data_IF_001102158713
#
_entry.id   IF_001102158713
#
_cell.length_a   1.000
_cell.length_b   1.000
_cell.length_c   1.000
_cell.angle_alpha   90.00
_cell.angle_beta   90.00
_cell.angle_gamma   90.00
#
_symmetry.space_group_name_H-M   'P 1'
#
loop_
_entity.id
_entity.type
_entity.pdbx_description
1 polymer ?
#
# COMPACT_ATOMS: atom_id res chain seq x y z
N UNK A 1 108.21 -22.90 -40.27
CA UNK A 1 107.28 -22.44 -41.01
C UNK A 1 106.56 -22.10 -39.96
N UNK A 2 105.85 -20.95 -39.96
CA UNK A 2 105.39 -19.92 -38.96
C UNK A 2 103.60 -20.38 -38.82
N UNK A 3 102.91 -21.04 -37.83
CA UNK A 3 101.48 -20.82 -37.82
C UNK A 3 101.51 -20.73 -36.36
N UNK A 4 101.44 -19.23 -36.07
CA UNK A 4 101.11 -18.37 -34.45
C UNK A 4 100.36 -17.22 -34.82
N UNK A 5 99.30 -16.90 -35.61
CA UNK A 5 99.12 -15.67 -35.71
C UNK A 5 97.29 -15.63 -36.43
N UNK A 6 96.87 -16.09 -36.31
CA UNK A 6 94.90 -16.51 -36.77
C UNK A 6 94.02 -17.29 -35.60
N UNK A 7 94.94 -17.85 -34.67
CA UNK A 7 94.44 -18.41 -33.27
C UNK A 7 93.40 -17.47 -32.02
N UNK A 8 93.27 -15.96 -32.12
CA UNK A 8 93.08 -14.84 -31.24
C UNK A 8 92.11 -14.47 -31.71
N UNK A 9 92.00 -14.01 -33.13
CA UNK A 9 90.70 -13.06 -33.71
C UNK A 9 89.78 -14.37 -33.05
N UNK A 10 89.75 -15.29 -33.85
CA UNK A 10 88.29 -16.52 -34.18
C UNK A 10 87.99 -16.88 -32.56
N UNK A 11 88.73 -16.62 -31.20
CA UNK A 11 87.78 -17.16 -30.26
C UNK A 11 86.81 -15.68 -29.82
N UNK A 12 87.63 -14.15 -30.06
CA UNK A 12 86.81 -13.82 -29.81
C UNK A 12 85.10 -13.10 -30.08
N UNK A 13 85.39 -13.30 -31.92
CA UNK A 13 84.56 -13.43 -32.65
C UNK A 13 83.26 -14.39 -32.37
N UNK A 14 83.85 -15.98 -31.76
CA UNK A 14 83.15 -16.35 -31.23
C UNK A 14 82.16 -16.30 -29.84
N UNK A 15 82.85 -15.58 -29.25
CA UNK A 15 82.05 -15.16 -27.93
C UNK A 15 81.85 -14.00 -28.23
N UNK A 16 81.69 -13.13 -28.56
CA UNK A 16 80.75 -12.32 -29.01
C UNK A 16 79.58 -12.64 -29.83
N UNK A 17 79.18 -13.69 -30.64
CA UNK A 17 78.32 -14.24 -31.41
C UNK A 17 77.05 -15.09 -30.35
N UNK A 18 78.12 -15.70 -29.56
CA UNK A 18 77.32 -16.48 -28.26
C UNK A 18 76.77 -15.45 -27.06
N UNK A 19 77.46 -14.72 -27.02
CA UNK A 19 77.05 -13.43 -26.06
C UNK A 19 75.84 -12.97 -26.48
N UNK A 20 76.03 -12.54 -27.80
CA UNK A 20 74.94 -11.90 -28.91
C UNK A 20 73.37 -12.85 -28.96
N UNK A 21 73.73 -14.24 -29.05
CA UNK A 21 72.90 -15.00 -29.04
C UNK A 21 72.19 -15.13 -28.37
N UNK A 22 72.96 -14.95 -27.05
CA UNK A 22 72.22 -15.30 -25.28
C UNK A 22 71.32 -13.96 -25.32
N UNK A 23 71.98 -13.20 -25.64
CA UNK A 23 71.67 -11.68 -25.21
C UNK A 23 69.94 -11.43 -25.91
N UNK A 24 70.22 -11.74 -27.36
CA UNK A 24 68.78 -11.85 -28.13
C UNK A 24 67.97 -12.91 -27.86
N UNK A 25 68.52 -14.23 -27.25
CA UNK A 25 67.19 -15.23 -26.68
C UNK A 25 66.95 -14.62 -25.55
N UNK A 26 67.27 -14.05 -24.70
CA UNK A 26 67.40 -13.85 -23.22
C UNK A 26 66.18 -12.39 -23.76
N UNK A 27 66.17 -11.53 -24.59
CA UNK A 27 65.49 -10.37 -24.79
C UNK A 27 64.06 -10.66 -25.45
N UNK A 28 64.41 -11.75 -26.47
CA UNK A 28 63.26 -12.36 -26.98
C UNK A 28 62.30 -13.54 -26.45
N UNK A 29 62.59 -13.93 -25.10
CA UNK A 29 61.95 -14.66 -24.51
C UNK A 29 60.62 -14.58 -24.56
N UNK A 30 59.44 -15.56 -25.06
CA UNK A 30 57.91 -15.03 -24.37
C UNK A 30 58.31 -14.75 -22.83
N UNK A 31 58.01 -13.85 -22.48
CA UNK A 31 57.41 -13.52 -21.23
C UNK A 31 56.11 -14.71 -20.96
N UNK A 32 56.01 -15.32 -20.08
CA UNK A 32 54.86 -16.12 -19.72
C UNK A 32 53.42 -15.17 -19.83
N UNK A 33 52.82 -14.97 -20.60
CA UNK A 33 51.65 -14.50 -20.51
C UNK A 33 51.26 -14.84 -19.18
N UNK A 34 50.67 -13.75 -17.78
CA UNK A 34 50.30 -14.45 -16.97
C UNK A 34 49.02 -15.38 -17.36
N UNK A 35 48.69 -16.24 -16.97
CA UNK A 35 47.57 -17.31 -17.72
C UNK A 35 46.52 -16.05 -17.17
N UNK A 36 45.37 -15.40 -17.76
CA UNK A 36 44.38 -14.99 -17.71
C UNK A 36 43.69 -15.95 -16.63
N UNK A 37 43.35 -15.87 -15.56
CA UNK A 37 42.65 -16.55 -15.05
C UNK A 37 41.23 -15.93 -14.77
N UNK A 38 40.38 -17.25 -15.16
CA UNK A 38 38.91 -16.59 -15.74
C UNK A 38 38.85 -15.92 -15.12
N UNK A 39 38.02 -14.51 -15.14
CA UNK A 39 38.19 -13.43 -14.26
C UNK A 39 36.69 -13.87 -12.99
N UNK A 40 37.34 -13.83 -12.03
CA UNK A 40 36.23 -14.27 -11.13
C UNK A 40 35.20 -13.39 -11.40
N UNK A 41 33.64 -13.23 -11.68
CA UNK A 41 32.91 -12.56 -12.11
C UNK A 41 32.44 -11.43 -10.94
N UNK A 42 32.74 -10.02 -10.98
CA UNK A 42 32.36 -9.41 -10.29
C UNK A 42 30.88 -8.97 -9.82
N UNK A 43 30.72 -9.66 -8.43
CA UNK A 43 29.63 -9.94 -8.30
C UNK A 43 28.76 -8.84 -7.00
N UNK A 44 27.66 -8.17 -7.32
CA UNK A 44 27.21 -7.40 -6.40
C UNK A 44 26.28 -8.10 -5.45
N UNK A 45 26.93 -7.61 -4.35
CA UNK A 45 25.84 -8.68 -3.03
C UNK A 45 25.40 -7.71 -1.92
N UNK A 46 24.95 -8.19 -0.97
CA UNK A 46 23.66 -7.54 0.11
C UNK A 46 23.65 -8.56 1.08
N UNK A 47 23.78 -7.84 2.25
CA UNK A 47 23.43 -8.90 3.39
C UNK A 47 22.00 -8.64 3.68
N UNK A 48 21.83 -9.82 4.00
CA UNK A 48 20.08 -9.94 4.60
C UNK A 48 19.37 -9.52 5.11
N UNK A 49 18.99 -8.55 5.75
CA UNK A 49 18.34 -7.76 6.98
C UNK A 49 16.59 -8.03 7.07
N UNK A 50 16.50 -7.66 8.59
CA UNK A 50 15.39 -7.70 8.98
C UNK A 50 14.10 -6.52 8.41
N UNK A 51 12.91 -6.54 7.73
CA UNK A 51 12.25 -5.05 7.33
C UNK A 51 11.02 -5.44 7.70
N UNK A 52 10.45 -4.35 7.63
CA UNK A 52 8.73 -4.44 7.76
C UNK A 52 8.32 -3.62 6.53
N UNK A 53 7.57 -4.71 6.33
CA UNK A 53 6.54 -4.69 4.98
C UNK A 53 5.08 -4.06 5.29
N UNK A 54 4.92 -3.27 4.58
CA UNK A 54 3.16 -2.82 4.72
C UNK A 54 2.29 -2.82 2.88
N UNK A 55 1.51 -3.24 3.01
CA UNK A 55 0.41 -3.33 1.65
C UNK A 55 -0.82 -2.48 2.19
N UNK A 56 -0.19 -1.38 1.27
CA UNK A 56 -1.63 -0.39 1.74
C UNK A 56 -2.66 -0.67 0.27
N UNK A 57 -4.17 -0.42 0.76
CA UNK A 57 -5.08 -0.08 -0.15
C UNK A 57 -5.39 1.46 0.01
N UNK A 58 -5.11 2.16 -0.96
CA UNK A 58 -5.89 3.43 -1.65
C UNK A 58 -7.12 3.61 -1.28
N UNK A 59 -8.00 3.99 -1.12
CA UNK A 59 -9.89 4.38 -0.91
C UNK A 59 -9.87 5.41 -1.08
N UNK A 60 -11.15 5.89 -1.45
CA UNK A 60 -11.63 7.18 -1.60
C UNK A 60 -13.14 7.04 -0.95
N UNK A 61 -13.89 7.94 -0.70
CA UNK A 61 -15.16 8.27 -0.19
C UNK A 61 -15.71 9.47 0.30
N UNK A 62 -17.08 8.95 0.83
CA UNK A 62 -17.77 9.94 1.81
C UNK A 62 -17.81 9.63 3.54
N UNK A 63 -18.24 10.85 4.08
CA UNK A 63 -18.31 10.48 5.58
C UNK A 63 -19.79 10.11 5.52
N UNK A 64 -20.62 9.03 6.09
CA UNK A 64 -22.11 8.92 6.34
C UNK A 64 -22.48 8.97 7.89
N UNK A 65 -23.65 9.07 8.01
CA UNK A 65 -23.91 8.88 9.16
C UNK A 65 -24.09 7.61 9.52
N UNK A 66 -23.35 6.73 10.60
CA UNK A 66 -23.33 5.31 11.22
C UNK A 66 -24.94 4.50 11.17
N UNK A 67 -25.63 5.12 11.45
CA UNK A 67 -26.89 5.40 11.76
C UNK A 67 -28.02 6.74 11.13
N UNK A 68 -28.99 6.27 10.66
CA UNK A 68 -29.40 7.65 10.00
C UNK A 68 -31.08 7.22 10.52
N UNK A 69 -32.16 7.86 11.02
CA UNK A 69 -33.17 7.89 11.37
C UNK A 69 -34.28 8.52 10.29
N UNK A 70 -35.29 8.61 9.97
CA UNK A 70 -35.84 9.04 8.89
C UNK A 70 -37.32 9.56 9.45
N UNK A 71 -37.23 10.83 9.67
CA UNK A 71 -38.90 11.01 9.77
C UNK A 71 -39.76 11.68 8.71
N UNK A 72 -41.13 11.22 8.57
CA UNK A 72 -42.03 11.45 7.60
C UNK A 72 -43.59 11.42 8.01
N UNK A 73 -44.13 11.45 7.20
CA UNK A 73 -45.95 11.17 7.23
C UNK A 73 -46.07 9.51 6.61
N UNK A 74 -46.66 8.99 7.33
CA UNK A 74 -47.44 7.45 6.50
C UNK A 74 -48.75 8.19 5.82
N UNK A 75 -49.48 8.93 6.06
CA UNK A 75 -50.85 9.50 5.55
C UNK A 75 -50.70 10.75 4.80
N UNK A 76 -51.63 10.46 3.80
CA UNK A 76 -51.38 12.08 2.65
C UNK A 76 -52.42 13.13 3.55
N UNK A 77 -52.28 14.21 2.82
CA UNK A 77 -53.32 15.66 3.12
C UNK A 77 -53.33 16.23 4.76
N UNK A 78 -52.08 15.64 5.02
CA UNK A 78 -51.29 16.88 6.14
C UNK A 78 -50.45 17.82 5.72
N UNK A 79 -50.57 19.19 6.41
CA UNK A 79 -49.99 20.39 6.17
C UNK A 79 -49.12 20.73 7.27
N UNK A 80 -47.83 21.10 6.98
CA UNK A 80 -47.30 21.79 8.26
C UNK A 80 -47.99 23.46 8.73
N UNK A 81 -47.79 23.00 9.95
CA UNK A 81 -48.56 24.03 11.07
C UNK A 81 -47.45 24.99 11.66
N UNK A 82 -46.55 24.38 12.57
CA UNK A 82 -45.77 24.64 13.14
C UNK A 82 -44.22 23.91 12.40
N UNK A 83 -42.68 24.48 12.61
CA UNK A 83 -41.81 24.33 12.47
C UNK A 83 -41.09 24.63 13.27
N UNK A 84 -40.25 23.19 14.30
CA UNK A 84 -39.38 23.33 15.96
C UNK A 84 -37.99 23.05 15.45
N UNK A 85 -37.72 22.67 14.62
CA UNK A 85 -36.09 22.34 13.96
C UNK A 85 -35.95 22.18 13.09
N UNK A 86 -34.57 22.46 13.02
CA UNK A 86 -34.05 22.96 11.48
C UNK A 86 -32.87 22.39 11.09
N UNK A 87 -32.13 22.28 10.15
CA UNK A 87 -30.91 21.17 9.70
C UNK A 87 -29.89 21.81 10.47
N UNK A 88 -29.31 21.20 10.91
CA UNK A 88 -28.06 21.25 11.77
C UNK A 88 -28.25 21.58 13.46
N UNK A 89 -29.59 21.26 13.74
CA UNK A 89 -30.35 21.60 15.00
C UNK A 89 -29.65 19.96 15.57
N UNK A 90 -29.22 19.66 17.49
CA UNK A 90 -29.10 18.69 17.81
C UNK A 90 -30.98 18.49 18.45
N UNK A 91 -31.20 17.01 18.60
CA UNK A 91 -32.50 17.02 19.30
C UNK A 91 -32.35 15.82 19.73
N UNK A 92 -33.26 15.60 20.95
CA UNK A 92 -33.34 14.57 21.81
C UNK A 92 -34.47 13.59 21.18
N UNK A 93 -34.49 11.96 22.12
CA UNK A 93 -35.34 11.43 21.88
C UNK A 93 -36.95 11.78 22.00
N UNK A 94 -37.80 11.64 21.18
CA UNK A 94 -39.11 12.05 21.76
C UNK A 94 -39.09 13.43 21.27
N UNK A 95 -38.50 14.33 21.09
CA UNK A 95 -38.66 15.85 20.97
C UNK A 95 -39.57 16.32 19.95
N UNK A 96 -40.48 17.15 20.00
CA UNK A 96 -41.03 17.54 18.54
C UNK A 96 -40.62 18.24 17.90
N UNK A 97 -40.82 18.11 16.71
CA UNK A 97 -39.75 18.42 15.46
C UNK A 97 -41.18 19.65 14.53
N UNK A 98 -41.96 19.36 14.34
CA UNK A 98 -42.91 19.68 13.56
C UNK A 98 -44.17 19.43 14.27
N UNK A 99 -45.05 20.12 13.36
CA UNK A 99 -46.82 20.00 13.99
C UNK A 99 -47.58 20.09 12.91
N UNK A 100 -48.15 18.74 12.57
CA UNK A 100 -48.97 18.77 11.51
C UNK A 100 -50.61 19.01 11.44
N UNK A 101 -51.32 19.46 10.25
CA UNK A 101 -52.87 19.44 10.50
C UNK A 101 -53.06 17.93 10.45
N UNK A 102 -54.51 17.55 11.28
CA UNK A 102 -55.06 16.63 10.85
C UNK A 102 -55.19 15.64 9.69
N UNK A 103 -55.16 14.61 9.05
CA UNK A 103 -55.08 14.21 7.84
C UNK A 103 -56.71 14.13 7.76
N UNK A 104 -57.15 13.99 5.98
CA UNK A 104 -58.89 14.01 5.74
C UNK A 104 -59.27 13.06 6.48
N UNK A 105 -60.38 13.02 6.87
CA UNK A 105 -61.32 11.93 7.10
C UNK A 105 -61.57 11.35 6.26
N UNK A 106 -61.16 9.81 6.03
CA UNK A 106 -62.08 8.70 5.25
C UNK A 106 -63.80 9.30 5.29
N UNK A 107 -64.51 9.11 4.33
CA UNK A 107 -66.10 8.79 4.46
C UNK A 107 -66.59 7.52 5.50
N UNK A 108 -67.29 7.72 6.43
CA UNK A 108 -67.77 6.31 7.17
C UNK A 108 -66.29 6.49 8.69
N UNK A 109 -65.42 7.26 8.72
CA UNK A 109 -64.63 6.89 10.17
C UNK A 109 -65.83 7.52 10.77
N UNK A 110 -65.84 7.09 12.52
CA UNK A 110 -66.46 7.41 13.61
C UNK A 110 -66.33 8.85 14.05
N UNK A 111 -67.02 9.38 14.26
CA UNK A 111 -66.82 11.47 14.53
C UNK A 111 -66.75 11.50 15.49
N UNK A 112 -64.80 11.88 15.29
CA UNK A 112 -64.08 12.11 15.85
C UNK A 112 -62.98 13.09 15.50
N UNK A 113 -63.13 14.69 15.46
CA UNK A 113 -62.18 15.65 14.58
C UNK A 113 -60.68 15.04 15.21
N UNK A 114 -59.93 14.39 14.15
CA UNK A 114 -59.22 13.97 14.76
C UNK A 114 -57.72 15.90 15.02
N UNK A 115 -57.21 14.90 15.69
CA UNK A 115 -56.24 16.19 16.10
C UNK A 115 -54.96 16.66 15.53
N UNK A 116 -53.94 17.59 15.29
CA UNK A 116 -53.35 17.65 14.96
C UNK A 116 -52.04 16.88 14.98
N UNK A 117 -51.36 16.21 13.97
CA UNK A 117 -50.03 15.57 13.98
C UNK A 117 -48.84 16.03 15.13
N UNK A 118 -48.22 15.65 15.80
CA UNK A 118 -46.96 16.07 16.23
C UNK A 118 -46.03 14.97 15.61
N UNK A 119 -45.26 15.23 14.82
CA UNK A 119 -44.34 14.44 13.99
C UNK A 119 -42.45 14.98 15.64
N UNK A 120 -42.18 13.66 16.07
CA UNK A 120 -41.12 13.29 16.83
C UNK A 120 -40.20 12.30 16.37
N UNK A 121 -38.74 13.08 17.23
CA UNK A 121 -37.74 12.54 16.49
C UNK A 121 -37.46 10.82 17.52
N UNK A 122 -37.37 10.01 16.44
CA UNK A 122 -37.69 8.45 17.07
C UNK A 122 -36.09 7.96 17.89
N UNK A 123 -34.76 8.72 18.09
CA UNK A 123 -33.73 9.12 18.67
C UNK A 123 -32.81 10.48 18.86
N UNK A 124 -32.38 10.22 19.96
CA UNK A 124 -31.32 11.54 19.81
C UNK A 124 -30.43 11.64 18.73
N UNK A 125 -29.77 12.69 18.34
CA UNK A 125 -28.70 12.77 17.46
C UNK A 125 -29.05 14.56 16.38
N UNK A 126 -28.55 14.49 15.34
CA UNK A 126 -28.29 15.77 14.65
C UNK A 126 -28.59 15.62 13.38
N UNK A 127 -30.14 16.69 13.43
CA UNK A 127 -30.95 16.75 12.11
C UNK A 127 -30.00 17.16 10.58
N UNK A 128 -29.92 16.10 10.01
CA UNK A 128 -29.06 16.20 8.66
C UNK A 128 -29.73 16.58 7.72
N UNK A 129 -30.91 16.61 7.62
CA UNK A 129 -31.44 17.26 6.25
C UNK A 129 -32.97 17.73 7.21
N UNK A 130 -33.69 18.93 6.08
CA UNK A 130 -35.26 19.27 6.92
C UNK A 130 -35.66 19.71 5.46
N UNK A 131 -36.18 18.74 4.34
CA UNK A 131 -37.29 18.89 3.99
C UNK A 131 -38.80 19.73 3.61
N UNK A 132 -38.82 20.22 4.38
CA UNK A 132 -40.12 20.92 5.14
C UNK A 132 -40.23 22.22 5.82
N UNK A 133 -41.41 23.30 5.46
CA UNK A 133 -41.63 24.34 6.10
C UNK A 133 -42.60 24.37 6.19
N UNK A 134 -43.42 25.78 6.83
CA UNK A 134 -44.15 25.89 7.36
C UNK A 134 -45.41 26.41 6.17
N UNK A 135 -46.71 25.35 5.97
CA UNK A 135 -47.52 25.71 5.28
C UNK A 135 -47.36 24.56 4.01
N UNK A 136 -45.97 23.73 3.85
CA UNK A 136 -46.09 23.36 2.98
C UNK A 136 -46.50 21.32 3.21
N UNK A 137 -47.32 21.03 2.09
CA UNK A 137 -47.82 19.93 2.18
C UNK A 137 -47.27 18.31 2.60
N UNK A 138 -47.51 17.66 3.67
CA UNK A 138 -46.90 16.55 3.71
C UNK A 138 -47.47 14.99 3.03
N UNK A 139 -46.34 14.67 2.09
CA UNK A 139 -46.83 13.42 2.11
C UNK A 139 -45.77 12.34 2.18
N UNK A 140 -46.08 11.34 1.97
CA UNK A 140 -45.19 9.89 1.92
C UNK A 140 -44.65 9.62 0.87
N UNK A 141 -44.82 10.17 -0.29
CA UNK A 141 -44.47 10.00 -1.65
C UNK A 141 -43.35 11.17 -1.81
N UNK A 142 -43.23 12.23 -0.71
CA UNK A 142 -42.05 13.48 -0.95
C UNK A 142 -40.87 12.31 -0.22
N UNK A 143 -41.19 11.69 -0.49
CA UNK A 143 -39.89 11.07 0.90
C UNK A 143 -39.94 11.68 2.35
N UNK A 144 -38.55 11.28 3.18
CA UNK A 144 -38.52 11.90 4.82
C UNK A 144 -38.38 12.84 4.50
N UNK A 145 -39.75 13.66 5.78
CA UNK A 145 -39.61 15.33 5.79
C UNK A 145 -38.02 15.42 6.89
N UNK A 146 -37.91 14.53 7.51
CA UNK A 146 -36.36 15.05 8.46
C UNK A 146 -35.39 13.97 8.21
N UNK A 147 -34.04 13.70 8.13
CA UNK A 147 -33.07 12.91 8.46
C UNK A 147 -32.34 13.19 9.52
N UNK A 148 -31.92 12.10 10.38
CA UNK A 148 -31.50 12.18 11.55
C UNK A 148 -30.01 11.48 11.76
N UNK A 149 -29.05 11.74 12.10
CA UNK A 149 -27.36 11.07 12.04
C UNK A 149 -27.89 10.96 13.59
N UNK A 150 -28.00 9.47 13.95
CA UNK A 150 -28.63 9.06 15.02
C UNK A 150 -27.17 8.65 16.30
N UNK A 151 -27.55 9.27 17.70
CA UNK A 151 -25.77 9.54 18.31
C UNK A 151 -24.72 10.60 17.68
N UNK A 152 -24.73 11.25 16.66
CA UNK A 152 -24.20 11.71 16.01
C UNK A 152 -22.57 10.92 15.49
N UNK A 153 -23.16 9.46 15.29
CA UNK A 153 -22.16 8.66 14.79
C UNK A 153 -21.84 8.53 13.80
N UNK A 154 -20.85 8.74 13.21
CA UNK A 154 -19.76 9.10 11.63
C UNK A 154 -19.76 7.60 11.16
N UNK A 155 -19.30 7.36 10.10
CA UNK A 155 -18.11 6.49 9.44
C UNK A 155 -17.77 7.11 8.17
N UNK A 156 -16.87 6.20 7.65
CA UNK A 156 -16.68 6.56 6.22
C UNK A 156 -17.30 5.46 5.13
N UNK A 157 -18.15 5.69 4.52
CA UNK A 157 -18.54 5.04 3.36
C UNK A 157 -17.58 4.88 2.56
N UNK A 158 -16.45 4.02 2.05
CA UNK A 158 -15.50 4.25 0.93
C UNK A 158 -15.79 3.18 -0.55
N UNK A 159 -15.43 3.06 -1.66
CA UNK A 159 -15.38 2.52 -2.41
C UNK A 159 -14.32 2.03 -2.92
N UNK A 160 -14.17 0.21 -3.14
CA UNK A 160 -13.31 0.03 -3.19
C UNK A 160 -12.79 -1.15 -4.47
N UNK A 161 -12.43 -1.04 -5.81
CA UNK A 161 -12.50 -2.10 -6.63
C UNK A 161 -12.09 -3.89 -5.75
N UNK A 162 -12.59 -4.58 -6.66
CA UNK A 162 -13.19 -5.69 -6.36
C UNK A 162 -12.08 -6.43 -5.72
N UNK A 163 -10.35 -6.44 -6.87
CA UNK A 163 -9.09 -6.99 -6.32
C UNK A 163 -8.69 -6.79 -5.68
N UNK A 164 -8.85 -5.55 -4.81
CA UNK A 164 -8.10 -4.85 -3.59
C UNK A 164 -9.00 -5.45 -2.36
N UNK A 165 -10.76 -5.66 -2.36
CA UNK A 165 -10.89 -5.81 -1.40
C UNK A 165 -10.78 -7.13 -1.07
N UNK A 166 -10.17 -8.17 -1.57
CA UNK A 166 -9.78 -9.42 -1.43
C UNK A 166 -8.49 -9.50 -0.45
N UNK A 167 -7.92 -8.16 -0.27
CA UNK A 167 -6.61 -7.77 0.81
C UNK A 167 -7.00 -7.38 2.45
N UNK A 168 -8.16 -7.17 1.90
CA UNK A 168 -8.75 -6.70 3.14
C UNK A 168 -9.61 -7.27 4.71
N UNK A 169 -9.49 -7.00 5.62
CA UNK A 169 -9.80 -7.73 6.50
C UNK A 169 -10.68 -6.14 7.83
N UNK A 170 -11.66 -6.94 7.86
CA UNK A 170 -12.04 -6.24 9.49
C UNK A 170 -11.45 -6.52 10.44
N UNK A 171 -11.48 -5.09 11.08
CA UNK A 171 -10.50 -4.31 11.99
C UNK A 171 -9.02 -3.47 11.62
N UNK A 172 -8.68 -4.14 10.28
CA UNK A 172 -7.89 -3.29 9.56
C UNK A 172 -8.16 -1.58 10.14
N UNK A 173 -6.64 -1.16 10.42
CA UNK A 173 -6.10 0.44 10.58
C UNK A 173 -6.60 1.16 9.10
N UNK A 174 -7.10 1.96 9.40
CA UNK A 174 -6.96 3.10 8.35
C UNK A 174 -6.76 4.25 8.50
N UNK A 175 -5.53 4.92 7.81
CA UNK A 175 -5.39 6.53 7.87
C UNK A 175 -6.25 7.47 7.06
N UNK A 176 -7.10 8.14 7.28
CA UNK A 176 -7.45 9.57 6.55
C UNK A 176 -7.01 10.47 6.62
N UNK A 177 -6.84 10.50 4.91
CA UNK A 177 -5.38 11.86 5.25
C UNK A 177 -6.72 13.19 5.30
N UNK A 178 -5.99 13.99 5.16
CA UNK A 178 -6.35 16.11 5.16
C UNK A 178 -5.53 16.90 4.91
N UNK A 179 -6.13 17.79 4.08
CA UNK A 179 -5.01 18.61 3.75
C UNK A 179 -4.51 19.31 4.58
N UNK A 180 -5.23 19.72 5.39
CA UNK A 180 -4.86 21.21 6.09
C UNK A 180 -4.52 20.64 8.09
N UNK A 181 -4.48 18.92 8.12
CA UNK A 181 -4.82 18.59 9.24
C UNK A 181 -4.68 17.23 9.54
N UNK A 182 -3.94 17.33 10.98
CA UNK A 182 -3.45 15.66 10.98
C UNK A 182 -4.36 14.49 10.55
N UNK A 183 -4.07 12.95 9.87
CA UNK A 183 -5.01 12.33 9.52
C UNK A 183 -5.38 11.95 10.93
N UNK A 184 -7.04 11.43 10.45
CA UNK A 184 -7.51 10.48 11.45
C UNK A 184 -7.23 9.24 11.09
N UNK A 185 -7.41 8.70 12.48
CA UNK A 185 -7.33 7.03 12.45
C UNK A 185 -8.47 6.59 12.66
N UNK A 186 -8.92 5.51 11.85
CA UNK A 186 -10.37 4.56 12.08
C UNK A 186 -10.16 3.80 11.80
N UNK A 187 -10.95 2.29 12.09
CA UNK A 187 -10.87 0.87 12.15
C UNK A 187 -11.93 0.57 10.76
N UNK A 188 -11.75 -0.59 10.11
CA UNK A 188 -12.76 -1.06 9.20
C UNK A 188 -13.62 -2.06 9.84
N UNK A 189 -14.60 -1.67 9.80
CA UNK A 189 -16.03 -2.21 10.59
C UNK A 189 -16.82 -3.09 10.05
N UNK A 190 -17.01 -3.07 8.84
CA UNK A 190 -17.48 -3.62 7.74
C UNK A 190 -17.26 -3.87 6.29
N UNK A 191 -16.85 -4.98 5.62
CA UNK A 191 -16.82 -5.23 4.11
C UNK A 191 -18.05 -5.28 3.51
N UNK A 192 -18.27 -5.21 2.72
CA UNK A 192 -19.71 -4.93 1.81
C UNK A 192 -19.76 -6.43 1.66
N UNK A 193 -20.35 -7.66 1.41
CA UNK A 193 -20.56 -8.78 0.37
C UNK A 193 -20.87 -8.95 -0.95
N UNK A 194 -21.18 -7.39 -1.04
CA UNK A 194 -22.05 -7.02 -2.29
C UNK A 194 -20.74 -5.92 -3.34
N UNK A 195 -20.48 -6.51 -4.63
CA UNK A 195 -19.61 -5.76 -5.50
C UNK A 195 -20.42 -5.57 -6.80
N UNK A 196 -20.99 -4.20 -6.64
CA UNK A 196 -21.50 -3.51 -8.02
C UNK A 196 -20.74 -4.28 -9.08
N UNK A 197 -21.89 -4.81 -10.29
CA UNK A 197 -21.52 -5.82 -11.16
C UNK A 197 -21.04 -4.15 -12.29
N UNK A 198 -21.63 -2.71 -12.60
CA UNK A 198 -21.30 -2.14 -13.32
C UNK A 198 -20.62 -1.44 -13.42
N UNK A 199 -19.90 -1.27 -11.90
CA UNK A 199 -18.80 -0.48 -11.73
C UNK A 199 -17.43 -1.41 -11.11
N UNK A 200 -17.96 -2.56 -10.86
CA UNK A 200 -16.87 -3.69 -9.95
C UNK A 200 -15.86 -3.24 -9.04
N UNK A 201 -16.97 -2.06 -7.77
CA UNK A 201 -16.51 -1.56 -6.89
C UNK A 201 -17.32 -2.16 -5.85
N UNK A 202 -16.69 -2.45 -4.60
CA UNK A 202 -17.36 -2.77 -3.17
C UNK A 202 -17.41 -1.90 -2.35
N UNK A 203 -18.09 -1.84 -1.52
CA UNK A 203 -18.27 -0.59 -0.39
C UNK A 203 -17.48 -1.61 0.89
N UNK A 204 -16.95 -0.61 1.50
CA UNK A 204 -16.03 -0.67 2.97
C UNK A 204 -16.48 0.44 3.93
N UNK A 205 -17.24 -0.13 5.11
CA UNK A 205 -17.42 0.96 6.00
C UNK A 205 -16.35 1.26 7.16
N UNK A 206 -15.60 1.94 7.45
CA UNK A 206 -14.61 2.41 8.35
C UNK A 206 -15.25 3.29 9.13
N UNK A 207 -15.17 2.79 10.91
CA UNK A 207 -15.93 3.51 12.10
C UNK A 207 -14.28 4.76 12.28
N UNK A 208 -14.93 5.50 12.78
CA UNK A 208 -14.70 6.59 12.79
C UNK A 208 -14.63 7.23 14.10
N UNK A 209 -13.65 7.56 15.32
CA UNK A 209 -13.57 8.58 16.32
C UNK A 209 -14.35 9.76 16.29
N UNK A 210 -15.54 10.14 16.96
CA UNK A 210 -16.19 11.23 16.66
C UNK A 210 -15.32 12.31 16.82
N UNK A 211 -15.39 13.09 15.79
CA UNK A 211 -14.06 14.29 15.39
C UNK A 211 -15.13 15.63 14.66
N UNK A 212 -15.22 16.72 15.80
CA UNK A 212 -16.20 17.37 15.57
C UNK A 212 -15.62 18.46 14.01
N UNK A 213 -14.44 18.09 13.46
CA UNK A 213 -14.10 18.66 12.27
C UNK A 213 -14.52 17.77 10.86
N UNK A 214 -15.05 16.41 10.93
CA UNK A 214 -15.94 15.64 10.32
C UNK A 214 -17.35 15.99 9.92
N UNK A 215 -17.57 16.19 9.45
CA UNK A 215 -18.98 16.12 8.64
C UNK A 215 -19.63 15.23 7.54
N UNK A 216 -20.98 15.05 7.89
CA UNK A 216 -21.30 14.31 7.08
C UNK A 216 -21.69 14.66 5.40
N UNK A 217 -21.62 14.05 4.38
CA UNK A 217 -21.13 14.73 3.34
C UNK A 217 -19.58 14.73 2.36
N UNK A 218 -19.00 15.13 3.72
CA UNK A 218 -17.86 15.44 3.24
C UNK A 218 -17.06 14.12 2.69
N UNK A 219 -16.16 14.56 1.53
CA UNK A 219 -15.51 13.72 0.57
C UNK A 219 -13.83 13.26 1.37
N UNK A 220 -13.53 12.16 1.52
CA UNK A 220 -12.38 11.89 2.08
C UNK A 220 -11.43 10.60 1.70
N UNK A 221 -10.06 10.72 1.67
CA UNK A 221 -9.01 9.95 1.16
C UNK A 221 -8.30 9.18 2.43
N UNK A 222 -8.47 7.78 2.14
CA UNK A 222 -7.95 6.80 3.15
C UNK A 222 -7.03 5.96 2.54
N UNK A 223 -6.33 5.62 3.55
CA UNK A 223 -5.02 4.37 2.94
C UNK A 223 -5.06 3.23 4.06
N UNK A 224 -5.55 1.94 4.05
CA UNK A 224 -6.08 0.90 4.91
C UNK A 224 -4.92 0.12 5.16
N UNK A 225 -4.57 0.13 5.95
CA UNK A 225 -3.08 -0.90 6.38
C UNK A 225 -4.23 -2.22 6.16
N UNK A 226 -3.99 -2.72 4.93
CA UNK A 226 -4.17 -4.33 4.47
C UNK A 226 -3.34 -5.66 4.83
N UNK A 227 -2.02 -5.45 5.17
CA UNK A 227 -1.34 -6.40 5.32
C UNK A 227 -0.07 -5.80 6.19
N UNK A 228 0.59 -6.62 7.03
CA UNK A 228 2.04 -6.10 7.69
C UNK A 228 2.54 -7.37 7.96
N UNK A 229 3.92 -7.44 7.63
CA UNK A 229 4.73 -8.44 7.75
C UNK A 229 5.77 -8.03 8.20
N UNK A 230 6.50 -8.36 9.05
CA UNK A 230 7.79 -8.40 9.33
C UNK A 230 9.21 -9.15 9.08
N UNK A 231 9.88 -9.21 8.40
CA UNK A 231 10.83 -10.62 8.36
C UNK A 231 12.20 -10.38 7.62
N UNK A 232 12.63 -11.05 7.17
CA UNK A 232 14.43 -11.15 6.07
C UNK A 232 13.47 -10.35 4.90
N UNK A 233 14.41 -9.98 4.35
CA UNK A 233 14.25 -8.53 3.39
C UNK A 233 15.64 -8.81 2.72
N UNK A 234 15.19 -8.80 1.36
CA UNK A 234 16.40 -8.76 -0.32
C UNK A 234 16.01 -7.80 -0.84
N UNK A 235 16.68 -7.25 -1.67
CA UNK A 235 16.61 -6.77 -2.74
C UNK A 235 15.81 -7.18 -3.53
N UNK A 236 14.50 -6.55 -4.63
CA UNK A 236 13.77 -6.88 -5.23
C UNK A 236 14.80 -7.50 -6.77
N UNK A 237 15.88 -7.44 -7.07
CA UNK A 237 16.75 -7.51 -8.11
C UNK A 237 17.26 -8.99 -7.84
N UNK A 238 17.67 -9.43 -6.51
CA UNK A 238 18.03 -10.53 -5.77
C UNK A 238 17.36 -11.99 -5.83
N UNK A 239 16.13 -11.72 -6.64
CA UNK A 239 14.61 -12.69 -6.86
C UNK A 239 15.03 -13.26 -8.24
N UNK A 240 14.94 -14.27 -8.95
CA UNK A 240 14.84 -14.57 -10.42
C UNK A 240 13.75 -15.97 -10.12
N UNK A 241 12.34 -15.87 -10.77
CA UNK A 241 11.41 -17.05 -10.56
C UNK A 241 11.09 -17.85 -9.17
N UNK A 242 11.38 -17.27 -8.02
CA UNK A 242 10.89 -17.76 -6.51
C UNK A 242 12.45 -18.59 -6.52
N UNK A 243 13.79 -18.02 -7.09
CA UNK A 243 15.01 -17.98 -6.56
C UNK A 243 15.99 -16.89 -6.17
N UNK A 244 17.06 -17.12 -5.15
CA UNK A 244 17.87 -16.46 -4.90
C UNK A 244 19.14 -17.16 -5.32
N UNK A 245 19.98 -16.33 -5.16
CA UNK A 245 21.70 -16.91 -5.23
C UNK A 245 22.67 -16.57 -4.02
N UNK A 246 22.93 -17.43 -2.99
CA UNK A 246 23.20 -16.98 -1.35
C UNK A 246 24.82 -17.36 -1.51
N UNK A 247 25.49 -16.53 -1.53
CA UNK A 247 27.20 -16.58 -1.05
C UNK A 247 27.67 -17.34 0.02
N UNK A 248 28.29 -18.46 0.07
CA UNK A 248 28.66 -19.53 1.08
C UNK A 248 30.33 -19.08 0.45
N UNK A 249 30.98 -18.26 1.11
CA UNK A 249 32.76 -18.04 0.89
C UNK A 249 32.48 -17.36 -0.37
N UNK A 250 33.31 -18.02 -1.16
CA UNK A 250 33.60 -17.43 -2.34
C UNK A 250 32.39 -18.07 -3.51
N UNK A 251 31.59 -19.14 -3.19
CA UNK A 251 30.81 -19.97 -4.13
C UNK A 251 29.47 -19.39 -4.11
N UNK A 252 28.63 -19.69 -4.99
CA UNK A 252 27.04 -19.41 -5.27
C UNK A 252 26.88 -20.62 -5.06
N UNK A 253 25.17 -20.44 -4.21
CA UNK A 253 24.25 -21.43 -4.23
C UNK A 253 22.87 -20.81 -4.09
N UNK A 254 22.27 -21.38 -5.58
CA UNK A 254 20.86 -20.70 -5.98
C UNK A 254 19.61 -21.72 -4.83
N UNK A 255 18.92 -21.11 -4.01
CA UNK A 255 18.09 -21.99 -3.36
C UNK A 255 16.66 -21.20 -4.03
N UNK A 256 15.77 -22.08 -3.75
CA UNK A 256 14.33 -21.77 -3.27
C UNK A 256 13.81 -21.04 -2.66
N UNK A 257 12.56 -20.05 -2.68
CA UNK A 257 12.63 -19.57 -1.50
C UNK A 257 10.86 -19.00 -1.57
N UNK A 258 10.33 -19.22 -0.17
CA UNK A 258 8.88 -18.67 -0.02
C UNK A 258 9.02 -17.06 -0.11
N UNK A 259 8.92 -16.32 -0.77
CA UNK A 259 8.45 -14.35 -0.55
C UNK A 259 6.73 -14.25 -0.12
N UNK A 260 6.84 -13.35 0.58
CA UNK A 260 5.92 -12.27 1.21
C UNK A 260 5.44 -10.94 0.79
N UNK A 261 5.55 -10.23 1.63
CA UNK A 261 5.24 -9.09 0.67
C UNK A 261 6.04 -8.34 0.18
N UNK A 262 6.02 -7.42 -0.97
CA UNK A 262 6.93 -6.91 -2.15
C UNK A 262 6.72 -5.44 -1.66
N UNK A 263 7.69 -4.50 -1.60
CA UNK A 263 8.20 -2.99 -1.83
C UNK A 263 8.49 -3.17 -2.68
N UNK A 264 8.64 -1.37 -3.20
CA UNK A 264 9.28 -1.09 -3.95
C UNK A 264 10.95 -1.17 -4.60
N UNK A 265 11.33 -1.45 -3.39
CA UNK A 265 12.95 -1.71 -3.09
C UNK A 265 13.34 -3.14 -2.45
N UNK A 266 12.39 -3.84 -1.91
CA UNK A 266 12.83 -5.08 -1.82
C UNK A 266 11.79 -5.96 -0.99
N UNK A 267 11.81 -7.69 -1.15
CA UNK A 267 10.59 -8.92 -0.93
C UNK A 267 11.08 -9.55 0.48
N UNK A 268 10.45 -9.40 0.78
CA UNK A 268 10.03 -10.36 2.25
C UNK A 268 10.36 -11.51 1.79
N UNK A 269 11.05 -12.29 2.65
CA UNK A 269 11.63 -14.39 2.47
C UNK A 269 11.03 -14.37 3.47
N UNK A 270 9.85 -15.16 3.46
CA UNK A 270 9.01 -16.49 4.12
C UNK A 270 9.36 -17.60 4.91
N UNK A 271 10.62 -18.01 3.77
CA UNK A 271 11.43 -19.48 3.71
C UNK A 271 12.53 -19.29 2.51
N UNK A 272 13.48 -20.17 3.47
CA UNK A 272 14.57 -20.45 2.68
C UNK A 272 15.48 -19.45 2.75
N UNK A 273 15.69 -18.67 3.48
CA UNK A 273 17.33 -17.61 3.75
C UNK A 273 16.82 -17.16 4.91
N UNK A 274 17.97 -17.14 6.04
CA UNK A 274 18.07 -16.50 7.24
C UNK A 274 18.65 -14.99 7.57
N UNK A 275 18.36 -14.40 8.04
CA UNK A 275 18.67 -12.76 8.73
C UNK A 275 20.46 -13.03 8.57
N UNK A 276 21.34 -11.82 7.83
CA UNK A 276 22.26 -11.96 7.86
C UNK A 276 23.31 -12.49 6.80
N UNK A 277 22.41 -13.46 6.09
CA UNK A 277 23.46 -14.27 4.75
C UNK A 277 23.22 -13.06 3.62
N UNK A 278 24.54 -14.05 2.71
CA UNK A 278 25.32 -12.69 2.12
C UNK A 278 24.32 -13.16 0.82
N UNK A 279 23.30 -12.10 0.09
CA UNK A 279 23.08 -12.46 -1.37
C UNK A 279 23.33 -11.93 -2.71
N UNK A 280 22.79 -12.31 -3.52
CA UNK A 280 23.34 -11.63 -4.88
C UNK A 280 22.59 -10.27 -5.14
N UNK A 281 23.11 -9.14 -4.57
CA UNK A 281 21.86 -8.40 -5.76
C UNK A 281 21.76 -7.98 -7.11
N UNK A 282 23.01 -7.77 -7.53
CA UNK A 282 22.86 -7.94 -9.25
C UNK A 282 24.32 -8.98 -9.60
N UNK A 283 24.00 -9.58 -10.70
CA UNK A 283 25.07 -10.51 -11.03
C UNK A 283 26.10 -9.65 -12.77
N UNK A 284 25.26 -8.87 -12.89
CA UNK A 284 25.75 -8.50 -14.39
C UNK A 284 25.95 -9.63 -15.65
N UNK A 285 26.28 -11.16 -14.89
CA UNK A 285 26.03 -12.15 -15.93
C UNK A 285 25.70 -13.19 -15.59
N UNK A 286 25.26 -14.13 -16.34
CA UNK A 286 24.37 -15.44 -15.28
C UNK A 286 24.44 -16.47 -14.62
N UNK A 287 25.04 -15.96 -13.23
CA UNK A 287 25.71 -17.36 -12.59
C UNK A 287 25.00 -18.60 -11.95
N UNK A 288 25.74 -19.91 -12.17
CA UNK A 288 25.35 -21.25 -11.79
C UNK A 288 25.94 -22.11 -10.26
N UNK A 289 25.23 -22.72 -9.43
CA UNK A 289 25.59 -23.02 -8.61
C UNK A 289 27.08 -24.01 -8.66
N UNK A 290 27.97 -23.35 -7.96
CA UNK A 290 29.25 -23.50 -7.59
C UNK A 290 31.00 -22.68 -8.31
N UNK A 291 29.86 -21.55 -8.75
CA UNK A 291 30.60 -20.66 -9.67
C UNK A 291 31.81 -19.99 -8.36
N UNK A 292 32.60 -19.26 -9.05
CA UNK A 292 33.69 -18.85 -8.12
C UNK A 292 33.91 -17.54 -7.96
N UNK A 293 33.32 -16.31 -7.47
CA UNK A 293 33.39 -15.04 -7.45
C UNK A 293 33.54 -14.19 -6.77
N UNK A 294 34.15 -12.66 -7.31
CA UNK A 294 34.41 -12.07 -6.34
C UNK A 294 33.31 -11.09 -5.97
N UNK A 295 32.95 -11.00 -4.70
CA UNK A 295 31.91 -10.30 -4.17
C UNK A 295 32.50 -8.77 -3.83
N UNK A 296 31.62 -7.70 -3.97
CA UNK A 296 31.46 -6.87 -3.74
C UNK A 296 30.17 -5.98 -2.98
N UNK A 297 29.98 -5.59 -1.97
CA UNK A 297 28.90 -4.89 -1.36
C UNK A 297 27.83 -3.86 -1.66
N UNK A 298 26.80 -3.68 -2.10
CA UNK A 298 26.10 -2.72 -2.63
C UNK A 298 26.21 -1.15 -2.00
N UNK A 299 26.46 -1.47 -0.90
CA UNK A 299 26.50 0.64 0.01
C UNK A 299 27.76 0.58 -0.82
N UNK A 300 28.70 0.19 -0.60
CA UNK A 300 29.80 0.58 -1.30
C UNK A 300 30.45 0.99 -2.70
N UNK A 301 29.54 0.00 -3.29
CA UNK A 301 29.49 1.12 -5.14
C UNK A 301 28.41 2.28 -4.89
N UNK A 302 27.81 2.52 -3.94
CA UNK A 302 27.28 3.41 -4.23
C UNK A 302 28.17 5.08 -3.51
N UNK A 303 29.03 4.37 -2.36
CA UNK A 303 30.22 5.27 -2.02
C UNK A 303 30.91 5.68 -3.52
N UNK A 304 31.14 4.74 -4.22
CA UNK A 304 31.98 4.90 -5.57
C UNK A 304 31.41 5.53 -6.78
N UNK A 305 30.24 5.95 -6.33
CA UNK A 305 29.30 6.46 -7.70
C UNK A 305 29.06 7.87 -7.08
N UNK A 306 29.52 8.51 -5.64
CA UNK A 306 28.81 8.96 -5.74
C UNK A 306 30.15 9.84 -5.83
N UNK A 307 31.24 9.42 -6.00
CA UNK A 307 32.80 10.87 -5.87
C UNK A 307 33.17 10.71 -7.39
#
# INVERSE_FOLDING_TARGET
MKFSEYLKPALGTAFVAVVAAGYYWFEHRPRPEPKDTPGQALVIVTKSTNACFSDMVRVTGFIVPRREAQVGVDQEGSRVTDLFVKEGDTVTENQEMARLTAPPQMPGAPAGRPGPISLRAPAAGLVTEARTAIGAPASPQAGPMFRISVNNEIELEAEVPSVHLLKLNPGATVRISRDDAPDVVGKVRQISPQIDRTTQLGKVRISLNNNPSLKVGMFARANIDAKRSCGVAVPRTAIDRLTLQVVKGNTIETRKVRVGLTSETSTEILEGLDVGEIVVADAGTSLHDGDQIKTMFADELERTRAR
#
